data_IF_347735935390
#
_entry.id   IF_347735935390
#
_cell.length_a   1.000
_cell.length_b   1.000
_cell.length_c   1.000
_cell.angle_alpha   90.00
_cell.angle_beta   90.00
_cell.angle_gamma   90.00
#
_symmetry.space_group_name_H-M   'P 1'
#
loop_
_entity.id
_entity.type
_entity.pdbx_description
1 polymer ?
#
# COMPACT_ATOMS: atom_id res chain seq x y z
N UNK A 1 -3.22 62.95 -23.25
CA UNK A 1 -4.11 62.15 -24.14
C UNK A 1 -3.30 60.83 -22.82
N UNK A 2 -3.49 60.71 -21.78
CA UNK A 2 -3.35 59.52 -21.29
C UNK A 2 -3.54 59.00 -21.20
N UNK A 3 -3.26 56.96 -21.86
CA UNK A 3 -3.69 56.03 -21.02
C UNK A 3 -2.54 54.93 -20.51
N UNK A 4 -2.79 54.49 -19.36
CA UNK A 4 -2.42 53.81 -18.47
C UNK A 4 -3.02 52.44 -18.32
N UNK A 5 -1.94 51.38 -19.29
CA UNK A 5 -2.55 50.02 -19.30
C UNK A 5 -1.91 49.21 -18.64
N UNK A 6 -2.38 49.86 -17.15
CA UNK A 6 -2.16 48.50 -16.21
C UNK A 6 -3.29 47.80 -15.78
N UNK A 7 -3.02 46.58 -15.66
CA UNK A 7 -3.70 45.28 -14.27
C UNK A 7 -3.34 43.67 -15.00
N UNK A 8 -2.55 43.72 -14.05
CA UNK A 8 -1.77 41.69 -14.43
C UNK A 8 -2.97 40.76 -13.92
N UNK A 9 -3.15 40.03 -14.59
CA UNK A 9 -3.79 38.86 -14.71
C UNK A 9 -3.22 37.94 -13.74
N UNK A 10 -3.52 37.81 -12.68
CA UNK A 10 -3.13 36.78 -11.66
C UNK A 10 -3.33 35.42 -12.27
N UNK A 11 -2.16 34.96 -13.01
CA UNK A 11 -2.59 33.05 -13.04
C UNK A 11 -1.95 32.63 -11.70
N UNK A 12 -3.00 31.96 -10.82
CA UNK A 12 -2.65 31.06 -9.88
C UNK A 12 -2.37 30.03 -10.69
N UNK A 13 -1.29 29.57 -10.86
CA UNK A 13 -0.62 28.30 -11.19
C UNK A 13 -1.25 27.39 -10.57
N UNK A 14 -2.34 26.23 -10.54
CA UNK A 14 -2.49 25.35 -10.11
C UNK A 14 -1.11 24.08 -9.88
N UNK A 15 -0.82 23.62 -8.85
CA UNK A 15 0.46 22.52 -8.55
C UNK A 15 0.58 21.70 -9.67
N UNK A 16 1.49 21.28 -10.89
CA UNK A 16 1.42 20.90 -11.68
C UNK A 16 0.92 19.61 -10.90
N UNK A 17 0.64 18.49 -11.70
CA UNK A 17 0.35 17.16 -10.99
C UNK A 17 1.49 16.43 -10.83
N UNK A 18 2.38 15.59 -10.40
CA UNK A 18 3.46 15.20 -10.06
C UNK A 18 3.65 14.04 -11.11
N UNK A 19 4.09 14.16 -12.01
CA UNK A 19 4.74 12.66 -12.93
C UNK A 19 4.57 11.51 -12.51
N UNK A 20 4.61 10.32 -13.18
CA UNK A 20 4.51 8.98 -12.74
C UNK A 20 5.82 8.64 -12.57
N UNK A 21 6.66 9.62 -13.04
CA UNK A 21 7.97 9.16 -12.91
C UNK A 21 8.82 9.84 -11.26
N UNK A 22 7.54 11.24 -10.91
CA UNK A 22 7.90 11.60 -9.91
C UNK A 22 7.56 10.97 -8.50
N UNK A 23 6.46 10.48 -9.05
CA UNK A 23 5.52 9.72 -8.09
C UNK A 23 6.63 8.56 -7.63
N UNK A 24 6.89 7.97 -9.07
CA UNK A 24 7.82 6.42 -9.12
C UNK A 24 8.86 7.03 -7.90
N UNK A 25 9.76 7.47 -8.35
CA UNK A 25 10.90 8.04 -7.33
C UNK A 25 10.28 8.58 -5.99
N UNK A 26 9.80 9.39 -5.52
CA UNK A 26 9.42 9.57 -4.34
C UNK A 26 9.12 8.58 -3.44
N UNK A 27 7.97 7.42 -4.02
CA UNK A 27 7.50 6.27 -3.54
C UNK A 27 8.92 5.20 -3.10
N UNK A 28 9.68 5.25 -4.48
CA UNK A 28 10.76 4.33 -4.08
C UNK A 28 12.03 4.66 -2.85
N UNK A 29 12.03 6.05 -2.75
CA UNK A 29 13.16 6.63 -1.97
C UNK A 29 12.23 6.36 -0.56
N UNK A 30 11.06 6.60 -0.43
CA UNK A 30 10.50 6.37 0.83
C UNK A 30 10.81 5.01 1.31
N UNK A 31 9.98 4.05 0.60
CA UNK A 31 10.25 2.31 0.95
C UNK A 31 11.95 2.22 1.43
N UNK A 32 12.64 2.70 0.65
CA UNK A 32 14.13 2.16 0.68
C UNK A 32 14.77 3.50 1.99
N UNK A 33 14.57 4.55 2.36
CA UNK A 33 14.51 5.13 3.42
C UNK A 33 14.04 4.30 4.98
N UNK A 34 12.98 3.65 4.66
CA UNK A 34 12.32 3.02 6.16
C UNK A 34 12.86 1.62 6.48
N UNK A 35 13.27 1.76 7.69
CA UNK A 35 13.94 0.72 8.19
C UNK A 35 13.67 -0.11 9.37
N UNK A 36 12.16 0.17 9.70
CA UNK A 36 11.56 -0.54 10.49
C UNK A 36 9.78 -1.08 9.79
N UNK A 37 9.26 -1.65 10.87
CA UNK A 37 7.97 -2.03 10.27
C UNK A 37 7.06 -1.11 10.32
N UNK A 38 6.02 -0.96 8.93
CA UNK A 38 5.30 0.52 8.81
C UNK A 38 4.52 0.34 7.73
N UNK A 39 3.49 0.56 7.77
CA UNK A 39 2.36 0.61 6.42
C UNK A 39 2.18 2.52 5.90
N UNK A 40 3.04 2.39 4.38
CA UNK A 40 2.77 4.10 4.14
C UNK A 40 1.67 4.11 2.95
N UNK A 41 0.73 4.81 2.88
CA UNK A 41 0.01 5.32 2.10
C UNK A 41 0.01 6.47 1.04
N UNK A 42 0.07 6.24 -0.22
CA UNK A 42 0.17 7.71 -0.84
C UNK A 42 -0.64 7.70 -1.58
N UNK A 43 -1.46 9.20 -1.25
CA UNK A 43 -2.82 9.83 -1.73
C UNK A 43 -3.05 10.00 -3.42
N UNK A 44 -3.99 10.43 -3.96
CA UNK A 44 -3.94 11.14 -4.96
C UNK A 44 -2.70 10.55 -6.42
N UNK A 45 -3.29 9.11 -5.86
CA UNK A 45 -2.09 8.70 -7.27
C UNK A 45 -3.32 8.43 -8.90
N UNK A 46 -3.34 8.65 -10.16
CA UNK A 46 -4.36 8.45 -10.96
C UNK A 46 -4.47 6.90 -11.32
N UNK A 47 -5.56 6.77 -12.09
CA UNK A 47 -5.84 5.11 -11.83
C UNK A 47 -4.92 4.87 -13.09
N UNK A 48 -4.48 5.65 -13.82
CA UNK A 48 -3.83 5.25 -15.15
C UNK A 48 -2.34 5.21 -14.83
N UNK A 49 -1.89 5.94 -13.89
CA UNK A 49 -0.38 5.50 -13.29
C UNK A 49 -0.19 4.77 -12.28
N UNK A 50 -1.28 4.43 -11.09
CA UNK A 50 -0.75 3.66 -10.39
C UNK A 50 -0.56 1.68 -10.24
N UNK A 51 -1.25 1.46 -11.32
CA UNK A 51 -0.76 -0.20 -11.36
C UNK A 51 0.74 -0.02 -12.30
N UNK A 52 0.72 1.04 -12.97
CA UNK A 52 2.31 0.74 -13.91
C UNK A 52 3.12 1.42 -12.83
N UNK A 53 2.90 2.59 -11.79
CA UNK A 53 4.12 2.64 -10.60
C UNK A 53 3.75 0.96 -9.78
N UNK A 54 2.85 0.72 -9.45
CA UNK A 54 3.34 -0.74 -8.33
C UNK A 54 4.21 -1.60 -9.21
N UNK A 55 3.74 -2.20 -10.70
CA UNK A 55 4.77 -3.15 -11.75
C UNK A 55 5.85 -2.67 -11.60
N UNK A 56 6.29 -1.24 -11.99
CA UNK A 56 8.36 -1.14 -12.07
C UNK A 56 8.60 -1.25 -10.64
N UNK A 57 7.54 -0.70 -9.43
CA UNK A 57 8.13 -1.07 -8.07
C UNK A 57 8.57 -2.51 -7.99
N UNK A 58 7.60 -3.38 -8.57
CA UNK A 58 8.23 -4.73 -8.15
C UNK A 58 9.33 -5.25 -8.87
N UNK A 59 9.24 -5.14 -10.03
CA UNK A 59 10.27 -5.15 -10.81
C UNK A 59 11.93 -4.42 -10.71
N UNK A 60 11.94 -3.45 -10.00
CA UNK A 60 13.32 -2.90 -8.62
C UNK A 60 14.27 -3.54 -8.07
N UNK A 61 15.02 -3.71 -8.49
CA UNK A 61 15.63 -4.80 -7.95
C UNK A 61 16.03 -4.28 -6.21
N UNK A 62 16.24 -3.17 -5.88
CA UNK A 62 16.59 -2.51 -4.38
C UNK A 62 15.35 -2.58 -3.93
N UNK A 63 13.99 -2.12 -4.53
CA UNK A 63 12.62 -2.23 -3.74
C UNK A 63 12.61 -3.66 -3.76
N UNK A 64 12.87 -4.83 -4.72
CA UNK A 64 12.63 -6.17 -4.14
C UNK A 64 13.29 -7.12 -3.20
N UNK A 65 14.44 -6.50 -3.04
CA UNK A 65 15.73 -6.84 -1.77
C UNK A 65 14.94 -6.31 -0.24
N UNK A 66 13.98 -5.06 -0.29
CA UNK A 66 13.53 -4.32 0.55
C UNK A 66 12.28 -5.10 0.89
N UNK A 67 11.42 -6.08 0.09
CA UNK A 67 10.39 -7.08 -0.30
C UNK A 67 9.09 -6.37 0.90
N UNK A 68 8.45 -5.27 0.01
CA UNK A 68 7.65 -4.18 0.64
C UNK A 68 6.36 -5.20 -0.19
N UNK A 69 5.14 -5.30 0.82
CA UNK A 69 3.62 -6.11 0.03
C UNK A 69 3.27 -4.53 -0.48
N UNK A 70 3.00 -4.66 -1.69
CA UNK A 70 2.90 -3.51 -2.59
C UNK A 70 1.10 -3.30 -2.52
N UNK A 71 0.08 -2.86 -2.87
CA UNK A 71 -1.01 -2.52 -3.20
C UNK A 71 -1.31 -1.26 -3.80
N UNK A 72 -2.34 -1.42 -4.97
CA UNK A 72 -2.99 -0.11 -5.80
C UNK A 72 -4.19 -0.52 -5.43
N UNK A 73 -5.48 0.58 -4.59
CA UNK A 73 -6.93 0.90 -4.92
C UNK A 73 -7.54 2.28 -5.97
N UNK A 74 -7.84 1.61 -7.19
CA UNK A 74 -8.20 2.49 -8.24
C UNK A 74 -9.30 3.55 -7.95
N UNK A 75 -10.29 2.82 -6.72
CA UNK A 75 -11.36 3.55 -6.60
C UNK A 75 -10.86 4.82 -5.10
N UNK A 76 -9.87 4.53 -4.42
CA UNK A 76 -9.63 5.71 -3.52
C UNK A 76 -8.15 6.62 -3.90
N UNK A 77 -8.00 5.57 -5.13
CA UNK A 77 -6.62 6.07 -5.49
C UNK A 77 -5.23 6.59 -4.57
N UNK A 78 -5.59 5.59 -3.58
CA UNK A 78 -4.33 5.11 -2.49
C UNK A 78 -3.55 3.88 -3.15
N UNK A 79 -2.19 4.05 -2.93
CA UNK A 79 -1.10 2.87 -2.99
C UNK A 79 -0.67 2.99 -1.69
N UNK A 80 -0.65 1.68 -1.00
CA UNK A 80 0.13 1.28 0.10
C UNK A 80 1.22 0.32 -0.43
N UNK A 81 2.34 0.64 0.75
CA UNK A 81 3.49 -0.17 0.62
C UNK A 81 3.74 -0.54 2.29
N UNK A 82 3.39 -1.34 2.42
CA UNK A 82 3.68 -2.82 3.80
C UNK A 82 5.16 -2.88 3.62
N UNK A 83 6.26 -2.34 4.65
CA UNK A 83 7.90 -2.69 5.05
C UNK A 83 7.70 -3.65 6.14
N UNK A 84 8.25 -4.57 6.37
CA UNK A 84 8.15 -5.80 7.03
C UNK A 84 9.45 -6.08 7.36
N UNK A 85 10.49 -5.31 7.72
CA UNK A 85 12.30 -6.13 7.92
C UNK A 85 12.17 -7.27 8.21
N UNK A 86 11.43 -7.60 9.26
CA UNK A 86 11.36 -9.02 9.90
C UNK A 86 10.85 -10.30 8.71
N UNK A 87 11.82 -10.80 7.93
CA UNK A 87 10.97 -12.42 7.24
C UNK A 87 10.19 -12.82 8.22
N UNK A 88 8.86 -12.69 8.47
CA UNK A 88 7.63 -13.67 9.05
C UNK A 88 7.61 -14.45 8.39
N UNK A 89 8.01 -15.29 7.27
CA UNK A 89 7.40 -16.76 7.37
C UNK A 89 6.42 -16.85 7.84
N UNK A 90 5.30 -16.86 6.82
CA UNK A 90 3.75 -17.41 7.41
C UNK A 90 3.31 -18.45 7.60
N UNK A 91 4.68 -19.47 7.99
CA UNK A 91 4.76 -20.72 8.43
C UNK A 91 3.64 -20.84 9.57
N UNK A 92 3.46 -20.19 10.74
CA UNK A 92 2.73 -19.77 11.68
C UNK A 92 0.99 -19.89 11.33
N UNK A 93 0.88 -19.00 10.26
CA UNK A 93 -0.41 -18.67 9.62
C UNK A 93 -1.06 -19.84 8.89
N UNK A 94 -0.07 -20.60 8.02
CA UNK A 94 -0.22 -21.92 7.27
C UNK A 94 -0.27 -23.24 8.02
N UNK A 95 0.50 -23.55 8.93
CA UNK A 95 0.45 -24.40 10.28
C UNK A 95 -0.91 -24.30 10.92
N UNK A 96 -1.23 -23.08 11.15
CA UNK A 96 -2.49 -22.94 12.12
C UNK A 96 -3.63 -23.28 11.16
N UNK A 97 -3.71 -22.88 10.17
CA UNK A 97 -5.06 -22.99 9.02
C UNK A 97 -5.07 -24.40 8.96
N UNK A 98 -4.17 -25.10 8.53
CA UNK A 98 -4.02 -26.78 8.74
C UNK A 98 -4.50 -27.68 10.09
N UNK A 99 -4.01 -26.84 10.81
CA UNK A 99 -4.30 -27.48 12.53
C UNK A 99 -5.80 -27.29 12.48
N UNK A 100 -6.36 -25.96 12.73
CA UNK A 100 -7.73 -25.95 12.41
C UNK A 100 -8.60 -26.62 11.88
N UNK A 101 -8.49 -26.74 10.68
CA UNK A 101 -9.15 -27.88 9.58
C UNK A 101 -8.61 -29.20 10.17
N UNK A 102 -8.01 -29.83 10.78
CA UNK A 102 -7.68 -31.09 11.42
C UNK A 102 -8.08 -30.97 12.65
N UNK A 103 -8.51 -30.26 13.67
CA UNK A 103 -9.86 -29.95 14.95
C UNK A 103 -10.83 -30.13 14.92
N UNK A 104 -11.35 -29.58 13.26
CA UNK A 104 -12.53 -29.73 12.92
C UNK A 104 -13.26 -30.98 12.48
N UNK A 105 -12.04 -31.58 11.22
CA UNK A 105 -12.29 -33.16 11.01
C UNK A 105 -12.52 -34.10 12.01
N UNK A 106 -11.18 -33.85 13.25
CA UNK A 106 -11.44 -34.63 14.15
C UNK A 106 -12.77 -34.42 15.53
N UNK A 107 -13.38 -34.05 15.27
CA UNK A 107 -14.54 -32.61 16.23
C UNK A 107 -14.05 -32.57 17.50
N UNK A 108 -12.82 -32.25 17.34
CA UNK A 108 -12.18 -31.49 18.64
C UNK A 108 -12.69 -29.78 18.60
N UNK A 109 -12.95 -29.29 17.05
CA UNK A 109 -14.00 -27.79 17.61
C UNK A 109 -15.45 -28.07 16.40
N UNK A 110 -16.72 -27.76 17.07
CA UNK A 110 -17.71 -27.21 16.64
C UNK A 110 -17.25 -26.42 15.62
N UNK A 111 -18.18 -26.00 14.21
CA UNK A 111 -18.56 -25.23 13.67
C UNK A 111 -19.01 -23.92 14.07
N UNK A 112 -19.89 -23.61 15.34
CA UNK A 112 -19.58 -22.75 15.80
C UNK A 112 -18.55 -22.32 16.98
N UNK A 113 -17.74 -22.84 17.40
CA UNK A 113 -16.14 -22.38 18.19
C UNK A 113 -15.44 -22.10 17.24
N UNK A 114 -15.00 -23.04 15.82
CA UNK A 114 -14.14 -21.98 14.90
C UNK A 114 -14.44 -20.95 14.41
N UNK A 115 -15.91 -20.55 14.34
CA UNK A 115 -16.08 -19.18 14.07
C UNK A 115 -15.48 -18.31 15.42
N UNK A 116 -15.59 -18.54 16.40
CA UNK A 116 -15.04 -17.22 17.69
C UNK A 116 -13.71 -17.40 16.91
N UNK A 117 -12.70 -18.40 16.37
CA UNK A 117 -11.40 -17.79 16.25
C UNK A 117 -11.01 -16.66 15.22
N UNK A 118 -10.43 -15.83 15.68
CA UNK A 118 -9.88 -14.81 15.03
C UNK A 118 -8.41 -14.59 14.54
N UNK A 119 -8.15 -15.64 13.41
CA UNK A 119 -6.82 -15.55 12.93
C UNK A 119 -5.90 -14.49 12.51
N UNK A 120 -7.14 -13.36 12.19
CA UNK A 120 -6.12 -11.93 11.18
C UNK A 120 -6.19 -11.18 12.42
N UNK A 121 -5.13 -11.21 13.49
CA UNK A 121 -4.34 -9.90 13.93
C UNK A 121 -4.22 -9.08 13.49
N UNK A 122 -4.60 -8.00 13.06
CA UNK A 122 -3.80 -6.81 12.66
C UNK A 122 -3.93 -6.19 11.36
N UNK A 123 -5.73 -6.44 11.30
CA UNK A 123 -6.52 -5.82 10.40
C UNK A 123 -7.53 -5.15 11.22
N UNK A 124 -7.26 -3.97 11.34
CA UNK A 124 -8.05 -2.75 11.47
C UNK A 124 -8.45 -2.26 10.17
N UNK A 125 -10.11 -2.48 9.76
CA UNK A 125 -10.87 -1.67 8.48
C UNK A 125 -11.52 -0.86 9.86
N UNK A 126 -10.93 0.91 9.61
CA UNK A 126 -12.41 1.19 10.41
C UNK A 126 -13.35 2.05 9.19
N UNK A 127 -14.35 2.35 9.60
CA UNK A 127 -15.32 2.48 8.68
C UNK A 127 -15.16 4.33 8.75
#
# INVERSE_FOLDING_TARGET
>A
MDEPTRSLRSNTLLPDEPTAQTLFNTIRRSILDTNHSINLAFQNIAPTSGPLIVTSLAEDPDIERSLPRLSYNSVTWVLTARIMPTHIYGCHQEWLCFELSQMRMAGFLSLAEARLIKLRVGTRVEF
#
